data_IF_846359138676
#
_entry.id   IF_846359138676
#
_cell.length_a   1.000
_cell.length_b   1.000
_cell.length_c   1.000
_cell.angle_alpha   90.00
_cell.angle_beta   90.00
_cell.angle_gamma   90.00
#
_symmetry.space_group_name_H-M   'P 1'
#
loop_
_entity.id
_entity.type
_entity.pdbx_description
1 polymer ?
#
# COMPACT_ATOMS: atom_id res chain seq x y z
N UNK A 1 -17.65 -28.43 -8.43
CA UNK A 1 -18.51 -27.08 -8.79
C UNK A 1 -17.01 -26.18 -8.82
N UNK A 2 -17.51 -25.65 -10.09
CA UNK A 2 -16.24 -24.75 -10.28
C UNK A 2 -16.51 -23.37 -9.56
N UNK A 3 -15.87 -23.31 -8.19
CA UNK A 3 -16.20 -21.46 -8.26
C UNK A 3 -16.06 -20.79 -8.94
N UNK A 4 -16.99 -19.44 -9.08
CA UNK A 4 -17.13 -18.49 -9.94
C UNK A 4 -15.91 -17.90 -9.44
N UNK A 5 -14.90 -16.66 -10.30
CA UNK A 5 -13.93 -16.23 -9.78
C UNK A 5 -14.73 -14.80 -8.63
N UNK A 6 -13.63 -14.98 -7.67
CA UNK A 6 -14.09 -13.54 -6.90
C UNK A 6 -14.54 -12.24 -7.46
N UNK A 7 -13.66 -11.95 -8.62
CA UNK A 7 -13.72 -10.79 -9.30
C UNK A 7 -13.75 -10.63 -10.81
N UNK A 8 -13.89 -9.58 -11.30
CA UNK A 8 -14.09 -9.27 -12.99
C UNK A 8 -12.62 -9.03 -13.67
N UNK A 9 -12.98 -9.37 -15.02
CA UNK A 9 -11.39 -8.48 -15.31
C UNK A 9 -11.38 -7.45 -15.48
N UNK A 10 -12.82 -6.51 -15.31
CA UNK A 10 -12.76 -5.06 -15.65
C UNK A 10 -12.58 -4.42 -14.19
N UNK A 11 -12.85 -5.22 -13.29
CA UNK A 11 -11.81 -4.56 -11.52
C UNK A 11 -10.27 -4.98 -11.37
N UNK A 12 -9.78 -5.96 -12.31
CA UNK A 12 -8.52 -6.12 -12.42
C UNK A 12 -7.79 -5.04 -13.27
N UNK A 13 -8.57 -4.94 -13.91
CA UNK A 13 -7.83 -3.76 -15.35
C UNK A 13 -7.66 -2.22 -14.71
N UNK A 14 -8.87 -1.94 -13.94
CA UNK A 14 -9.29 -0.61 -13.39
C UNK A 14 -8.27 -0.64 -12.20
N UNK A 15 -7.83 -1.21 -11.16
CA UNK A 15 -7.12 -0.96 -10.19
C UNK A 15 -6.04 -2.12 -10.03
N UNK A 16 -5.38 -2.36 -10.91
CA UNK A 16 -4.48 -3.87 -10.84
C UNK A 16 -3.15 -3.74 -9.76
N UNK A 17 -3.34 -2.90 -9.18
CA UNK A 17 -2.14 -2.53 -7.42
C UNK A 17 -3.10 -3.08 -6.52
N UNK A 18 -4.02 -3.56 -6.53
CA UNK A 18 -4.76 -3.85 -5.80
C UNK A 18 -5.62 -5.48 -5.28
N UNK A 19 -4.46 -6.44 -6.51
CA UNK A 19 -4.59 -7.80 -6.55
C UNK A 19 -3.43 -8.27 -6.30
N UNK A 20 -3.48 -9.51 -5.80
CA UNK A 20 -2.69 -10.49 -6.01
C UNK A 20 -2.37 -11.13 -7.39
N UNK A 21 -1.28 -11.87 -7.37
CA UNK A 21 -0.95 -12.51 -8.90
C UNK A 21 -2.17 -13.89 -9.28
N UNK A 22 -2.20 -14.86 -8.26
CA UNK A 22 -3.08 -15.57 -7.81
C UNK A 22 -5.01 -15.17 -8.34
N UNK A 23 -4.51 -13.93 -7.64
CA UNK A 23 -6.10 -13.56 -8.23
C UNK A 23 -6.36 -13.08 -9.30
N UNK A 24 -5.36 -12.12 -9.96
CA UNK A 24 -5.47 -11.99 -11.23
C UNK A 24 -5.18 -12.93 -12.21
N UNK A 25 -4.54 -14.31 -11.89
CA UNK A 25 -4.21 -15.56 -13.05
C UNK A 25 -5.62 -16.31 -12.77
N UNK A 26 -6.47 -16.47 -11.80
CA UNK A 26 -7.70 -16.65 -11.48
C UNK A 26 -9.01 -16.17 -12.65
N UNK A 27 -8.57 -14.67 -12.83
CA UNK A 27 -9.46 -14.08 -13.57
C UNK A 27 -9.41 -13.70 -15.07
N UNK A 28 -7.82 -13.77 -15.19
CA UNK A 28 -7.49 -13.03 -16.82
C UNK A 28 -6.57 -14.16 -17.61
N UNK A 29 -6.45 -15.31 -16.74
CA UNK A 29 -5.10 -16.18 -17.12
C UNK A 29 -3.92 -16.01 -16.80
N UNK A 30 -3.30 -17.08 -16.94
CA UNK A 30 -1.79 -17.28 -16.00
C UNK A 30 -0.40 -16.49 -16.65
N UNK A 31 -0.94 -16.59 -17.88
CA UNK A 31 0.00 -15.23 -19.43
C UNK A 31 -0.13 -14.28 -19.17
N UNK A 32 -1.44 -13.60 -18.92
CA UNK A 32 -1.82 -12.18 -19.17
C UNK A 32 -1.48 -11.85 -17.52
N UNK A 33 -1.63 -12.42 -16.77
CA UNK A 33 -1.35 -12.26 -15.31
C UNK A 33 0.01 -11.88 -15.04
N UNK A 34 0.69 -12.76 -15.73
CA UNK A 34 2.14 -12.25 -15.41
C UNK A 34 2.66 -11.41 -16.20
N UNK A 35 2.42 -11.01 -17.32
CA UNK A 35 2.99 -10.15 -18.21
C UNK A 35 2.16 -8.36 -17.60
N UNK A 36 0.98 -8.88 -17.22
CA UNK A 36 0.24 -7.58 -16.29
C UNK A 36 1.59 -7.58 -14.93
N UNK A 37 1.75 -8.30 -13.98
CA UNK A 37 2.27 -7.89 -12.92
C UNK A 37 3.63 -7.91 -13.20
N UNK A 38 4.58 -8.73 -13.87
CA UNK A 38 5.76 -7.96 -14.51
C UNK A 38 5.89 -6.24 -14.98
N UNK A 39 4.93 -5.93 -15.56
CA UNK A 39 4.71 -4.43 -16.00
C UNK A 39 4.57 -3.63 -14.92
N UNK A 40 3.65 -3.77 -13.85
CA UNK A 40 3.13 -3.57 -12.65
C UNK A 40 4.34 -2.73 -12.08
N UNK A 41 5.17 -3.75 -11.44
CA UNK A 41 6.37 -3.68 -10.36
C UNK A 41 8.03 -3.80 -11.42
N UNK A 42 8.28 -4.13 -11.86
CA UNK A 42 9.33 -4.16 -12.86
C UNK A 42 9.52 -3.01 -14.33
N UNK A 43 8.43 -1.86 -14.67
CA UNK A 43 8.36 -0.83 -15.14
C UNK A 43 8.10 0.10 -14.21
N UNK A 44 8.04 1.19 -15.16
CA UNK A 44 7.62 2.63 -14.87
C UNK A 44 6.15 2.73 -14.39
N UNK A 45 5.35 3.33 -13.43
CA UNK A 45 4.01 2.98 -13.11
C UNK A 45 3.45 3.92 -14.11
N UNK A 46 2.44 3.28 -14.64
CA UNK A 46 2.11 4.01 -15.83
C UNK A 46 0.39 4.80 -15.03
N UNK A 47 0.02 6.18 -15.36
CA UNK A 47 -1.00 6.96 -14.58
C UNK A 47 -2.42 6.55 -14.39
N UNK A 48 -2.61 5.12 -15.68
CA UNK A 48 -4.04 4.77 -15.76
C UNK A 48 -3.67 4.02 -14.74
N UNK A 49 -3.14 3.39 -13.90
CA UNK A 49 -3.39 2.14 -12.47
C UNK A 49 -3.24 3.13 -11.64
N UNK A 50 -2.92 4.12 -11.50
CA UNK A 50 -2.64 4.68 -10.38
C UNK A 50 -3.66 5.33 -9.25
N UNK A 51 -3.97 5.13 -8.07
CA UNK A 51 -5.06 5.63 -7.23
C UNK A 51 -4.67 6.72 -6.74
N UNK A 52 -3.72 6.81 -6.44
CA UNK A 52 -3.02 8.27 -6.17
C UNK A 52 -1.87 9.01 -6.85
N UNK A 53 -1.71 10.22 -6.35
CA UNK A 53 -0.86 11.41 -7.24
C UNK A 53 0.02 11.58 -6.48
N UNK A 54 1.09 11.86 -6.07
CA UNK A 54 2.48 12.55 -5.66
C UNK A 54 2.10 14.04 -5.85
N UNK A 55 1.28 14.75 -4.58
CA UNK A 55 1.21 16.10 -4.68
C UNK A 55 2.16 17.11 -4.13
N UNK A 56 3.03 16.40 -3.11
CA UNK A 56 4.03 17.15 -2.54
C UNK A 56 5.39 16.14 -2.15
N UNK A 57 6.33 16.45 -2.08
CA UNK A 57 7.31 15.94 -1.35
C UNK A 57 8.48 16.81 -0.63
N UNK A 58 8.72 17.01 0.81
CA UNK A 58 9.29 17.38 1.36
C UNK A 58 10.67 16.89 1.86
N UNK A 59 11.66 17.56 1.54
CA UNK A 59 13.10 16.75 2.34
C UNK A 59 13.74 17.34 3.00
N UNK A 60 14.78 16.73 4.02
CA UNK A 60 15.03 17.06 4.89
C UNK A 60 16.19 15.86 5.18
N UNK A 61 17.53 16.17 5.04
CA UNK A 61 18.65 15.36 5.40
C UNK A 61 18.36 13.82 5.07
N UNK A 62 18.54 12.78 5.38
CA UNK A 62 17.99 11.50 4.73
C UNK A 62 16.50 10.93 5.08
N UNK A 63 15.54 12.06 5.08
CA UNK A 63 14.46 11.60 5.29
C UNK A 63 14.10 12.54 4.22
N UNK A 64 13.13 11.77 3.90
CA UNK A 64 11.62 12.59 2.81
C UNK A 64 10.42 12.23 2.76
N UNK A 65 8.97 13.15 2.70
CA UNK A 65 8.00 12.88 3.12
C UNK A 65 7.04 13.26 1.97
N UNK A 66 6.36 12.44 1.71
CA UNK A 66 5.41 12.37 0.27
C UNK A 66 3.86 12.76 1.10
N UNK A 67 3.42 13.12 0.29
CA UNK A 67 2.30 14.04 -0.02
C UNK A 67 1.23 13.37 -0.62
N UNK A 68 0.50 12.10 -0.89
CA UNK A 68 -0.37 11.93 -1.85
C UNK A 68 -1.64 12.58 -1.71
N UNK A 69 -1.94 12.43 -2.74
CA UNK A 69 -3.88 13.01 -2.84
C UNK A 69 -4.47 11.53 -3.59
N UNK A 70 -5.68 11.51 -2.71
CA UNK A 70 -6.57 10.39 -3.56
C UNK A 70 -7.27 10.67 -4.07
N UNK A 71 -7.80 9.50 -5.11
CA UNK A 71 -9.21 10.09 -5.78
C UNK A 71 -9.86 10.28 -5.38
N UNK A 72 -10.29 10.60 -3.85
CA UNK A 72 -11.23 11.42 -3.20
C UNK A 72 -11.05 12.60 -2.69
N UNK A 73 -10.00 13.25 -3.44
CA UNK A 73 -9.11 14.66 -2.83
C UNK A 73 -9.14 14.62 -1.26
N UNK A 74 -8.74 13.40 -1.00
CA UNK A 74 -7.98 12.86 0.60
C UNK A 74 -6.28 13.03 0.38
N UNK A 75 -6.01 13.43 1.47
CA UNK A 75 -4.43 13.27 1.77
C UNK A 75 -4.27 12.41 2.37
N UNK A 76 -2.94 11.33 2.26
CA UNK A 76 -1.93 10.65 3.10
C UNK A 76 -0.57 11.14 2.98
N UNK A 77 0.02 10.80 3.87
CA UNK A 77 1.68 10.71 4.06
C UNK A 77 2.48 9.47 3.93
N UNK A 78 3.83 9.58 3.70
CA UNK A 78 4.08 8.02 3.70
C UNK A 78 5.75 9.05 3.78
N UNK A 79 6.64 8.49 4.25
CA UNK A 79 7.73 8.99 4.51
C UNK A 79 9.00 7.82 4.11
N UNK A 80 9.79 8.39 3.64
CA UNK A 80 10.92 7.57 3.14
C UNK A 80 11.86 7.94 3.97
N UNK A 81 12.75 7.17 4.47
CA UNK A 81 14.19 7.43 5.67
C UNK A 81 15.26 6.46 4.51
N UNK A 82 16.46 7.32 4.40
CA UNK A 82 17.46 6.93 4.03
C UNK A 82 18.31 5.69 4.50
N UNK A 83 18.87 4.64 4.33
CA UNK A 83 19.91 4.19 5.26
C UNK A 83 21.03 3.90 4.17
N UNK A 84 22.08 2.66 4.73
CA UNK A 84 23.30 2.42 3.84
C UNK A 84 22.60 1.96 2.74
N UNK A 85 22.09 0.96 2.75
CA UNK A 85 21.49 -0.44 1.60
C UNK A 85 20.90 -0.19 0.83
N UNK A 86 19.95 0.88 1.59
CA UNK A 86 18.42 1.05 1.32
C UNK A 86 17.45 2.28 1.97
N UNK A 87 16.17 1.36 1.94
CA UNK A 87 15.50 2.75 2.76
C UNK A 87 14.44 1.88 3.65
N UNK A 88 13.91 3.02 4.48
CA UNK A 88 13.04 2.47 5.80
C UNK A 88 11.51 3.36 5.13
N UNK A 89 10.54 2.70 5.10
CA UNK A 89 9.38 3.34 4.28
C UNK A 89 7.95 3.23 5.43
N UNK A 90 7.97 4.47 6.09
CA UNK A 90 6.70 4.45 6.75
C UNK A 90 5.62 4.51 6.10
N UNK A 91 4.50 3.82 5.89
CA UNK A 91 3.29 3.70 5.34
C UNK A 91 2.07 3.56 6.12
N UNK A 92 1.04 4.70 5.34
CA UNK A 92 -0.01 4.42 6.07
C UNK A 92 -1.27 3.71 5.62
N UNK A 93 -2.30 3.79 6.57
CA UNK A 93 -3.77 2.46 6.34
C UNK A 93 -4.69 3.34 6.27
N UNK A 94 -5.05 4.13 6.74
CA UNK A 94 -6.11 4.82 6.78
C UNK A 94 -6.16 6.44 6.59
N UNK A 95 -6.85 7.19 6.05
CA UNK A 95 -7.39 8.78 6.17
C UNK A 95 -7.52 8.89 7.10
N UNK A 96 -6.87 9.81 8.47
CA UNK A 96 -6.81 9.66 9.55
C UNK A 96 -6.81 8.29 10.58
N UNK A 97 -7.20 8.55 12.03
CA UNK A 97 -7.39 7.55 12.34
C UNK A 97 -8.05 7.48 13.45
N UNK A 98 -8.91 6.26 13.84
CA UNK A 98 -10.19 6.32 14.98
C UNK A 98 -9.52 6.11 16.23
N UNK A 99 -9.11 6.26 16.55
CA UNK A 99 -8.21 5.43 18.30
C UNK A 99 -8.25 7.04 18.90
N UNK A 100 -8.09 8.16 18.61
CA UNK A 100 -7.95 9.46 19.05
C UNK A 100 -7.21 9.60 20.30
N UNK A 101 -5.67 8.93 19.93
CA UNK A 101 -4.56 9.35 20.96
C UNK A 101 -4.38 10.73 21.17
N UNK A 102 -3.92 11.34 22.10
CA UNK A 102 -4.22 12.66 22.42
C UNK A 102 -3.04 13.53 22.07
N UNK A 103 -1.88 12.15 22.20
CA UNK A 103 -0.31 12.94 21.52
C UNK A 103 -0.60 12.70 19.67
N UNK A 104 -1.62 12.24 19.00
CA UNK A 104 -1.45 12.13 17.94
C UNK A 104 -1.96 12.76 16.65
N UNK A 105 -1.63 13.62 16.08
CA UNK A 105 -2.35 14.65 14.95
C UNK A 105 -3.09 13.55 14.20
N UNK A 106 -3.76 12.53 13.75
CA UNK A 106 -3.99 12.04 12.85
C UNK A 106 -5.30 11.57 13.64
N UNK A 107 -4.42 11.25 14.81
CA UNK A 107 -5.91 10.90 15.88
C UNK A 107 -7.26 12.24 16.24
N UNK A 108 -6.33 13.43 16.37
CA UNK A 108 -6.67 14.45 16.67
C UNK A 108 -7.99 15.04 15.04
N UNK A 109 -7.25 14.53 14.28
CA UNK A 109 -8.28 14.69 12.88
C UNK A 109 -9.37 13.87 12.86
N UNK A 110 -9.71 12.92 13.72
CA UNK A 110 -10.66 12.03 13.40
C UNK A 110 -10.60 10.76 12.48
N UNK A 111 -11.44 9.95 12.02
CA UNK A 111 -11.71 9.35 11.40
C UNK A 111 -12.25 9.31 10.16
N UNK A 112 -11.29 9.21 8.51
CA UNK A 112 -12.33 9.45 7.68
C UNK A 112 -13.34 7.91 6.75
N UNK A 113 -11.87 7.35 6.81
CA UNK A 113 -12.10 6.04 5.89
C UNK A 113 -10.24 4.90 5.77
N UNK A 114 -10.63 3.98 5.14
CA UNK A 114 -9.79 2.98 5.44
C UNK A 114 -9.20 3.39 3.53
N UNK A 115 -7.60 2.46 3.55
CA UNK A 115 -7.03 2.79 2.54
C UNK A 115 -7.74 1.60 2.09
N UNK A 116 -7.56 1.31 0.58
CA UNK A 116 -7.73 0.25 -0.49
C UNK A 116 -6.17 -0.65 -0.32
N UNK A 117 -6.02 -1.84 -0.64
CA UNK A 117 -4.89 -2.38 -0.71
C UNK A 117 -3.65 -2.25 -1.44
N UNK A 118 -4.77 -1.08 -2.82
CA UNK A 118 -4.15 -1.15 -3.93
C UNK A 118 -3.63 0.67 -3.68
N UNK A 119 -4.29 1.17 -2.77
CA UNK A 119 -3.67 2.44 -2.11
C UNK A 119 -2.27 2.14 -1.18
N UNK A 120 -2.49 1.15 -0.58
CA UNK A 120 -1.15 0.83 0.44
C UNK A 120 -0.01 0.47 -0.36
N UNK A 121 -0.12 -0.02 -1.46
CA UNK A 121 1.21 -0.61 -2.17
C UNK A 121 1.85 0.32 -2.89
N UNK A 122 0.80 1.24 -3.58
CA UNK A 122 0.92 2.76 -4.11
C UNK A 122 2.06 3.15 -3.73
N UNK A 123 1.91 3.71 -2.49
CA UNK A 123 2.56 4.21 -1.36
C UNK A 123 3.99 4.00 -1.38
N UNK A 124 4.65 2.52 -1.76
CA UNK A 124 5.69 1.57 -1.55
C UNK A 124 6.43 2.15 -3.53
N UNK A 125 5.58 1.50 -4.15
CA UNK A 125 5.61 1.40 -6.10
C UNK A 125 5.95 3.47 -6.09
N UNK A 126 5.08 4.11 -5.55
CA UNK A 126 5.82 5.75 -6.30
C UNK A 126 6.88 6.26 -5.86
N UNK A 127 7.27 5.59 -4.80
CA UNK A 127 8.98 6.26 -3.89
C UNK A 127 9.71 5.93 -5.09
N UNK A 128 9.73 4.91 -5.66
CA UNK A 128 11.14 4.27 -7.25
C UNK A 128 12.35 4.06 -6.46
N UNK A 129 12.06 3.69 -5.08
CA UNK A 129 13.71 3.93 -4.77
C UNK A 129 13.49 2.20 -3.83
N UNK A 130 15.13 1.86 -3.44
CA UNK A 130 15.16 0.37 -3.20
C UNK A 130 14.66 0.83 -1.60
N UNK A 131 13.66 -0.26 -0.72
CA UNK A 131 12.80 -0.13 0.19
C UNK A 131 13.45 -1.41 0.58
N UNK A 132 13.86 -1.55 1.89
CA UNK A 132 14.44 -2.75 2.67
C UNK A 132 13.54 -3.26 4.15
N UNK A 133 12.88 -1.80 4.61
CA UNK A 133 11.77 -2.09 5.38
C UNK A 133 10.70 -1.09 5.19
N UNK A 134 9.37 -1.74 5.53
CA UNK A 134 8.28 -1.17 5.56
C UNK A 134 7.85 -1.44 6.81
N UNK A 135 7.16 0.10 7.14
CA UNK A 135 6.86 -0.18 9.23
C UNK A 135 5.02 0.82 8.71
N UNK A 136 4.16 -0.30 9.26
CA UNK A 136 3.01 0.64 9.04
C UNK A 136 2.81 1.44 10.54
N UNK A 137 3.31 3.01 10.26
CA UNK A 137 3.43 3.66 11.29
C UNK A 137 2.71 4.79 10.94
N UNK A 138 2.11 5.12 9.97
CA UNK A 138 2.10 6.24 9.19
C UNK A 138 0.51 6.51 9.74
N UNK A 139 -0.45 7.20 9.04
CA UNK A 139 -1.89 7.30 9.18
C UNK A 139 -2.87 6.08 9.74
N UNK A 140 -3.29 6.24 10.40
CA UNK A 140 -4.41 4.88 10.88
C UNK A 140 -3.67 3.82 12.00
N UNK A 141 -4.70 3.32 12.26
CA UNK A 141 -4.81 1.59 13.45
C UNK A 141 -4.40 0.57 12.32
N UNK A 142 -3.45 0.35 12.07
CA UNK A 142 -3.50 -0.91 10.90
C UNK A 142 -4.22 -1.96 10.99
N UNK A 143 -4.56 -2.57 11.96
CA UNK A 143 -5.27 -3.71 12.37
C UNK A 143 -6.89 -3.21 12.52
N UNK A 144 -7.23 -2.35 12.05
CA UNK A 144 -8.41 -1.54 11.81
C UNK A 144 -9.17 -1.31 10.38
N UNK A 145 -7.91 -1.82 9.57
CA UNK A 145 -8.19 -2.02 8.08
C UNK A 145 -7.38 -3.38 7.67
N UNK A 146 -7.14 -4.47 8.87
CA UNK A 146 -6.59 -5.78 8.17
C UNK A 146 -6.94 -6.42 7.06
N UNK A 147 -8.05 -6.57 6.79
CA UNK A 147 -8.42 -6.99 5.43
C UNK A 147 -7.43 -6.48 4.18
N UNK A 148 -7.49 -5.36 4.15
CA UNK A 148 -6.60 -4.28 3.22
C UNK A 148 -5.05 -4.38 3.62
N UNK A 149 -4.89 -4.09 5.05
CA UNK A 149 -3.70 -4.68 5.42
C UNK A 149 -2.97 -6.01 4.96
N UNK A 150 -3.46 -6.67 5.04
CA UNK A 150 -3.02 -8.17 4.91
C UNK A 150 -3.14 -8.53 3.61
N UNK A 151 -4.13 -8.43 2.16
CA UNK A 151 -3.98 -8.44 0.84
C UNK A 151 -2.81 -7.70 0.41
N UNK A 152 -2.10 -6.78 0.66
CA UNK A 152 -1.58 -5.09 0.76
C UNK A 152 -0.28 -6.01 1.06
N UNK A 153 0.05 -6.61 2.08
CA UNK A 153 1.50 -7.02 2.30
C UNK A 153 1.21 -8.61 1.19
N UNK A 154 0.41 -9.44 0.95
CA UNK A 154 0.35 -10.60 0.08
C UNK A 154 0.87 -10.00 -1.41
N UNK A 155 0.60 -8.81 -1.77
CA UNK A 155 0.83 -8.11 -3.16
C UNK A 155 2.55 -7.80 -3.03
N UNK A 156 2.83 -7.50 -1.98
CA UNK A 156 3.96 -6.84 -1.87
C UNK A 156 4.81 -8.23 -2.00
N UNK A 157 4.45 -9.04 -0.71
CA UNK A 157 5.25 -10.48 -0.57
C UNK A 157 5.40 -11.40 -2.29
N UNK A 158 4.80 -10.74 -3.02
CA UNK A 158 4.49 -11.81 -4.27
C UNK A 158 5.62 -11.95 -5.28
N UNK A 159 5.87 -13.44 -5.37
CA UNK A 159 7.41 -13.75 -6.18
C UNK A 159 7.70 -13.16 -7.97
N UNK A 160 6.22 -13.11 -8.16
CA UNK A 160 6.34 -12.47 -9.24
C UNK A 160 6.49 -10.63 -9.51
N UNK A 161 5.70 -10.14 -8.30
CA UNK A 161 6.11 -8.60 -7.87
C UNK A 161 7.27 -8.10 -7.40
N UNK A 162 7.47 -7.40 -6.72
CA UNK A 162 8.24 -7.02 -5.25
C UNK A 162 9.17 -8.20 -4.74
N UNK A 163 8.57 -9.17 -4.19
CA UNK A 163 9.29 -10.22 -3.73
C UNK A 163 9.69 -9.76 -2.42
N UNK A 164 9.42 -8.84 -1.51
CA UNK A 164 9.19 -7.91 -0.37
C UNK A 164 9.74 -9.22 0.66
N UNK A 165 10.84 -9.16 1.80
CA UNK A 165 10.81 -10.32 2.44
C UNK A 165 10.22 -10.21 3.75
N UNK A 166 9.66 -11.03 4.45
CA UNK A 166 8.84 -10.88 5.65
C UNK A 166 8.97 -10.13 6.76
N UNK A 167 10.22 -10.22 7.02
CA UNK A 167 11.41 -9.88 8.20
C UNK A 167 11.80 -8.40 8.12
N UNK A 168 11.29 -7.75 6.71
CA UNK A 168 11.57 -6.26 6.41
C UNK A 168 9.92 -5.72 7.00
N UNK A 169 9.03 -6.50 6.97
CA UNK A 169 8.37 -5.85 7.27
C UNK A 169 7.18 -5.64 8.76
N UNK A 170 7.32 -4.74 9.09
CA UNK A 170 6.54 -4.84 10.68
C UNK A 170 5.43 -3.83 10.76
N UNK A 171 4.18 -4.29 11.38
CA UNK A 171 3.10 -3.84 11.75
C UNK A 171 2.96 -3.28 13.19
N UNK A 172 3.09 -2.20 13.53
CA UNK A 172 2.29 -1.46 14.44
C UNK A 172 1.13 -1.32 15.01
N UNK A 173 0.83 -1.57 15.92
CA UNK A 173 -0.73 -1.57 16.73
C UNK A 173 -1.07 -0.83 18.30
N UNK A 174 -1.78 0.12 18.76
CA UNK A 174 -1.86 0.39 20.07
C UNK A 174 -3.10 -1.09 19.97
N UNK A 175 -2.59 -1.64 21.35
CA UNK A 175 -3.66 -2.84 21.50
C UNK A 175 -4.70 -2.63 21.58
N UNK A 176 -5.14 -3.63 20.66
CA UNK A 176 -6.77 -4.18 20.88
C UNK A 176 -7.08 -5.53 20.86
N UNK A 177 -7.56 -6.02 22.30
CA UNK A 177 -7.16 -6.98 22.63
C UNK A 177 -8.93 -7.04 22.63
N UNK A 178 -9.57 -7.89 21.31
CA UNK A 178 -11.09 -7.98 21.46
C UNK A 178 -11.08 -8.79 22.63
N UNK A 179 -12.26 -8.62 23.74
CA UNK A 179 -12.88 -9.04 24.29
C UNK A 179 -13.94 -9.81 24.24
#
# INVERSE_FOLDING_TARGET
MKRLPKYTPAEVRNDPYGFTYKEMSEVIGENEAKALYEELYKQLPRKKNLSMLVKNICKSSDTEKYVYELKDNKYIETVFIKRRDGGTVCVSTQVGCPVGCIFCESGRNGFVRNLTSSEIVQQIILLRRKVNRIVFMGMGEPLFNYDNLIKAIHILRDRYGLNFPTDGITISTVVFCPK
#
